data_IF_000519137393
#
_entry.id   IF_000519137393
#
_cell.length_a   1.000
_cell.length_b   1.000
_cell.length_c   1.000
_cell.angle_alpha   90.00
_cell.angle_beta   90.00
_cell.angle_gamma   90.00
#
_symmetry.space_group_name_H-M   'P 1'
#
loop_
_entity.id
_entity.type
_entity.pdbx_description
1 polymer ?
#
# COMPACT_ATOMS: atom_id res chain seq x y z
N UNK A 1 -6.02 -50.56 -14.77
CA UNK A 1 -5.30 -49.61 -14.10
C UNK A 1 -6.06 -49.68 -12.77
N UNK A 2 -5.01 -49.43 -11.74
CA UNK A 2 -5.16 -49.06 -10.47
C UNK A 2 -4.02 -48.55 -9.27
N UNK A 3 -4.82 -48.03 -8.27
CA UNK A 3 -3.53 -47.16 -7.67
C UNK A 3 -3.28 -47.68 -6.03
N UNK A 4 -1.68 -48.11 -6.09
CA UNK A 4 -1.76 -48.74 -4.81
C UNK A 4 -1.44 -47.87 -3.92
N UNK A 5 -2.26 -47.68 -2.35
CA UNK A 5 -2.02 -46.65 -1.53
C UNK A 5 -0.36 -47.20 -0.80
N UNK A 6 -0.65 -46.77 0.03
CA UNK A 6 0.37 -45.99 1.53
C UNK A 6 0.56 -47.53 2.22
N UNK A 7 -0.85 -48.16 2.36
CA UNK A 7 -1.72 -49.26 3.26
C UNK A 7 -1.23 -50.34 2.55
N UNK A 8 -0.89 -50.45 1.19
CA UNK A 8 -1.04 -51.62 0.30
C UNK A 8 -2.19 -51.81 -0.39
N UNK A 9 -3.24 -51.31 -0.32
CA UNK A 9 -4.40 -51.13 -0.17
C UNK A 9 -4.37 -51.11 -1.73
N UNK A 10 -5.59 -51.22 -2.61
CA UNK A 10 -5.70 -50.96 -4.21
C UNK A 10 -7.02 -50.34 -4.47
N UNK A 11 -7.04 -49.36 -5.00
CA UNK A 11 -8.10 -48.63 -5.68
C UNK A 11 -7.82 -48.08 -7.08
N UNK A 12 -9.38 -48.18 -7.98
CA UNK A 12 -9.65 -47.92 -9.00
C UNK A 12 -9.00 -46.68 -9.61
N UNK A 13 -8.38 -46.60 -10.28
CA UNK A 13 -7.74 -45.17 -11.30
C UNK A 13 -9.46 -44.50 -11.67
N UNK A 14 -9.30 -42.73 -10.79
CA UNK A 14 -10.51 -42.15 -11.28
C UNK A 14 -9.65 -40.81 -11.25
N UNK A 15 -9.69 -39.94 -12.40
CA UNK A 15 -8.72 -38.50 -12.53
C UNK A 15 -9.98 -37.63 -11.85
N UNK A 16 -10.85 -37.99 -11.72
CA UNK A 16 -11.90 -36.77 -10.58
C UNK A 16 -10.94 -36.61 -9.32
N UNK A 17 -10.39 -37.52 -8.68
CA UNK A 17 -9.17 -37.72 -7.30
C UNK A 17 -8.37 -36.72 -7.71
N UNK A 18 -7.88 -36.25 -9.16
CA UNK A 18 -6.88 -35.75 -9.46
C UNK A 18 -7.21 -34.83 -9.20
N UNK A 19 -8.10 -33.96 -10.27
CA UNK A 19 -9.07 -32.33 -10.63
C UNK A 19 -9.16 -32.12 -9.00
N UNK A 20 -9.61 -32.99 -7.76
CA UNK A 20 -10.13 -32.85 -6.46
C UNK A 20 -8.49 -32.01 -5.49
N UNK A 21 -7.74 -32.78 -5.90
CA UNK A 21 -6.61 -32.90 -5.31
C UNK A 21 -5.73 -32.16 -5.55
N UNK A 22 -5.94 -31.12 -6.95
CA UNK A 22 -5.21 -30.03 -7.79
C UNK A 22 -5.38 -28.90 -7.29
N UNK A 23 -7.13 -28.97 -7.16
CA UNK A 23 -8.31 -27.61 -6.87
C UNK A 23 -7.86 -27.14 -5.30
N UNK A 24 -8.11 -28.78 -4.68
CA UNK A 24 -7.14 -28.22 -3.22
C UNK A 24 -5.86 -27.45 -3.04
N UNK A 25 -5.08 -27.68 -3.80
CA UNK A 25 -3.83 -26.90 -3.44
C UNK A 25 -3.57 -25.82 -4.00
N UNK A 26 -4.16 -25.62 -5.57
CA UNK A 26 -4.91 -24.00 -5.90
C UNK A 26 -5.15 -23.37 -5.05
N UNK A 27 -6.22 -23.99 -4.48
CA UNK A 27 -7.05 -22.98 -3.19
C UNK A 27 -5.98 -22.70 -1.66
N UNK A 28 -5.60 -23.57 -1.18
CA UNK A 28 -4.05 -23.45 -0.65
C UNK A 28 -3.00 -22.51 -1.35
N UNK A 29 -2.71 -21.86 -2.47
CA UNK A 29 -1.78 -21.73 -3.10
C UNK A 29 -2.48 -20.14 -4.10
N UNK A 30 -3.77 -20.00 -3.31
CA UNK A 30 -5.06 -18.74 -3.65
C UNK A 30 -4.97 -18.40 -5.20
N UNK A 31 -4.99 -19.61 -5.76
CA UNK A 31 -5.07 -19.02 -7.44
C UNK A 31 -5.99 -20.56 -7.64
N UNK A 32 -6.74 -20.05 -8.91
CA UNK A 32 -7.44 -20.94 -9.50
C UNK A 32 -7.10 -21.68 -10.83
N UNK A 33 -7.60 -22.40 -11.41
CA UNK A 33 -7.37 -23.37 -13.05
C UNK A 33 -8.68 -22.51 -13.15
N UNK A 34 -8.48 -22.51 -14.44
CA UNK A 34 -8.92 -22.13 -16.12
C UNK A 34 -9.28 -23.84 -16.29
N UNK A 35 -10.56 -23.85 -17.26
CA UNK A 35 -10.96 -25.58 -17.61
C UNK A 35 -9.76 -25.92 -18.40
N UNK A 36 -9.27 -25.69 -19.19
CA UNK A 36 -8.31 -25.88 -20.13
C UNK A 36 -7.24 -26.53 -19.59
N UNK A 37 -6.91 -25.73 -18.37
CA UNK A 37 -5.84 -25.96 -17.43
C UNK A 37 -5.79 -27.32 -17.28
N UNK A 38 -6.87 -27.67 -16.77
CA UNK A 38 -7.43 -28.67 -15.56
C UNK A 38 -7.77 -30.01 -16.70
N UNK A 39 -8.09 -29.87 -17.87
CA UNK A 39 -8.00 -30.95 -19.30
C UNK A 39 -6.57 -30.93 -19.25
N UNK A 40 -5.70 -30.18 -19.30
CA UNK A 40 -4.25 -30.10 -19.76
C UNK A 40 -3.80 -31.41 -18.65
N UNK A 41 -4.15 -30.89 -17.24
CA UNK A 41 -3.35 -31.69 -16.35
C UNK A 41 -3.92 -32.87 -16.16
N UNK A 42 -4.98 -33.46 -16.44
CA UNK A 42 -5.89 -34.43 -16.80
C UNK A 42 -5.71 -36.00 -17.68
N UNK A 43 -5.12 -35.03 -18.49
CA UNK A 43 -4.61 -35.32 -20.25
C UNK A 43 -3.20 -36.48 -20.32
N UNK A 44 -2.32 -35.26 -19.20
CA UNK A 44 -1.19 -35.61 -18.93
C UNK A 44 -0.89 -36.50 -18.19
N UNK A 45 -1.60 -36.41 -16.82
CA UNK A 45 -1.23 -37.51 -15.73
C UNK A 45 -2.05 -38.62 -16.44
N UNK A 46 -3.14 -38.79 -17.26
CA UNK A 46 -3.24 -40.52 -17.55
C UNK A 46 -2.55 -40.81 -18.67
N UNK A 47 -2.19 -39.79 -19.51
CA UNK A 47 -0.94 -40.35 -20.50
C UNK A 47 -0.17 -40.74 -20.10
N UNK A 48 0.82 -40.13 -19.22
CA UNK A 48 2.34 -40.06 -18.07
C UNK A 48 1.77 -41.65 -17.36
N UNK A 49 0.74 -42.28 -16.68
CA UNK A 49 0.25 -43.10 -16.28
C UNK A 49 -0.10 -44.74 -16.86
N UNK A 50 -0.40 -44.30 -17.94
CA UNK A 50 -0.58 -45.35 -18.92
C UNK A 50 0.69 -45.40 -20.20
N UNK A 51 1.95 -44.58 -19.79
CA UNK A 51 3.65 -45.00 -20.60
C UNK A 51 3.79 -46.08 -19.84
N UNK A 52 3.36 -45.75 -18.43
CA UNK A 52 4.40 -46.74 -17.26
C UNK A 52 4.28 -48.20 -17.63
N UNK A 53 2.98 -48.60 -18.71
CA UNK A 53 2.43 -50.07 -18.68
C UNK A 53 2.40 -50.73 -17.65
N UNK A 54 1.88 -50.36 -16.16
CA UNK A 54 2.00 -51.49 -15.12
C UNK A 54 0.03 -51.49 -14.96
N UNK A 55 -0.18 -52.05 -14.29
CA UNK A 55 -1.70 -52.49 -14.30
C UNK A 55 -1.98 -51.51 -12.90
N UNK A 56 -0.85 -51.43 -11.74
CA UNK A 56 -0.80 -50.95 -10.38
C UNK A 56 0.59 -49.77 -10.38
N UNK A 57 -0.22 -48.88 -9.92
CA UNK A 57 0.97 -47.36 -9.86
C UNK A 57 0.76 -46.88 -8.59
N UNK A 58 2.62 -47.39 -7.67
CA UNK A 58 2.21 -46.54 -6.50
C UNK A 58 1.80 -44.85 -6.15
N UNK A 59 1.01 -45.13 -5.37
CA UNK A 59 0.55 -42.98 -5.06
C UNK A 59 1.68 -42.22 -5.02
N UNK A 60 2.88 -43.20 -4.51
CA UNK A 60 4.00 -41.96 -4.63
C UNK A 60 4.30 -41.62 -6.16
N UNK A 61 4.31 -42.57 -6.87
CA UNK A 61 4.56 -42.41 -8.48
C UNK A 61 3.76 -41.02 -9.01
N UNK A 62 2.52 -41.63 -8.69
CA UNK A 62 1.11 -41.16 -9.00
C UNK A 62 1.07 -39.67 -8.63
N UNK A 63 2.03 -39.42 -7.68
CA UNK A 63 2.06 -37.87 -7.23
C UNK A 63 3.11 -37.07 -7.57
N UNK A 64 4.42 -38.09 -7.86
CA UNK A 64 5.39 -37.07 -8.77
C UNK A 64 4.67 -37.14 -10.24
N UNK A 65 3.67 -37.76 -10.91
CA UNK A 65 3.12 -37.46 -12.24
C UNK A 65 2.16 -36.27 -12.25
N UNK A 66 1.65 -36.30 -11.15
CA UNK A 66 0.33 -34.96 -10.88
C UNK A 66 1.75 -33.67 -10.70
N UNK A 67 2.58 -33.81 -9.94
CA UNK A 67 3.38 -32.77 -9.33
C UNK A 67 4.33 -32.14 -10.53
N UNK A 68 4.33 -33.26 -11.39
CA UNK A 68 5.17 -32.96 -12.84
C UNK A 68 3.97 -31.97 -14.03
N UNK A 69 2.82 -32.53 -13.77
CA UNK A 69 1.79 -31.85 -14.87
C UNK A 69 1.62 -30.23 -13.89
N UNK A 70 1.40 -30.18 -12.50
CA UNK A 70 1.33 -28.82 -12.33
C UNK A 70 2.22 -27.62 -12.33
N UNK A 71 3.54 -28.40 -12.48
CA UNK A 71 5.13 -27.47 -12.80
C UNK A 71 4.95 -27.11 -13.91
N UNK A 72 4.30 -27.60 -15.12
CA UNK A 72 4.11 -27.26 -16.26
C UNK A 72 3.01 -25.88 -16.39
N UNK A 73 2.00 -26.28 -15.75
CA UNK A 73 0.60 -25.42 -15.57
C UNK A 73 1.11 -24.10 -14.62
N UNK A 74 1.09 -24.22 -13.31
CA UNK A 74 0.99 -23.87 -12.46
C UNK A 74 2.20 -23.79 -11.10
N UNK A 75 3.36 -23.48 -11.37
CA UNK A 75 4.56 -24.22 -10.47
C UNK A 75 4.28 -23.70 -8.54
N UNK A 76 3.80 -22.67 -8.59
CA UNK A 76 2.92 -22.29 -6.94
C UNK A 76 2.24 -23.57 -6.62
N UNK A 77 1.20 -23.83 -7.85
CA UNK A 77 0.39 -25.06 -6.98
C UNK A 77 1.21 -26.13 -7.03
N UNK A 78 2.02 -26.75 -8.26
CA UNK A 78 2.70 -28.13 -7.81
C UNK A 78 3.36 -27.84 -6.46
N UNK A 79 4.42 -26.43 -6.09
CA UNK A 79 4.88 -26.64 -4.55
C UNK A 79 3.68 -26.67 -3.53
N UNK A 80 2.67 -26.10 -3.68
CA UNK A 80 1.88 -25.93 -2.57
C UNK A 80 0.99 -27.90 -2.42
N UNK A 81 1.12 -28.95 -3.72
CA UNK A 81 0.78 -29.85 -4.15
C UNK A 81 1.70 -31.07 -3.26
N UNK A 82 2.88 -30.57 -3.12
CA UNK A 82 4.31 -31.25 -3.06
C UNK A 82 4.33 -31.07 -1.15
N UNK A 83 4.18 -29.68 -0.82
CA UNK A 83 4.44 -29.16 0.60
C UNK A 83 3.15 -29.92 1.27
N UNK A 84 1.89 -29.90 0.66
CA UNK A 84 0.60 -30.57 1.55
C UNK A 84 1.05 -32.46 1.98
N UNK A 85 1.96 -33.00 0.75
CA UNK A 85 1.87 -34.45 0.73
C UNK A 85 3.02 -34.77 1.94
N UNK A 86 4.14 -33.68 2.06
CA UNK A 86 5.26 -33.75 2.81
C UNK A 86 4.96 -32.91 4.47
N UNK A 87 3.72 -33.00 4.55
CA UNK A 87 2.72 -31.70 5.79
C UNK A 87 3.14 -32.06 6.94
N UNK A 88 3.11 -33.37 7.62
CA UNK A 88 3.46 -33.99 8.91
C UNK A 88 4.90 -33.04 9.41
N UNK A 89 6.36 -33.42 8.35
CA UNK A 89 7.31 -32.38 8.63
C UNK A 89 7.75 -30.97 8.55
N UNK A 90 6.77 -30.73 7.28
CA UNK A 90 7.21 -29.38 6.61
C UNK A 90 6.34 -28.49 7.88
N UNK A 91 5.30 -28.63 8.33
CA UNK A 91 4.28 -28.38 9.05
C UNK A 91 4.66 -28.02 10.43
N UNK A 92 5.20 -29.14 11.13
CA UNK A 92 5.91 -29.15 12.00
C UNK A 92 7.29 -28.31 12.17
N UNK A 93 8.10 -28.22 11.08
CA UNK A 93 9.49 -27.17 11.16
C UNK A 93 8.71 -25.82 11.14
N UNK A 94 7.60 -25.52 10.09
CA UNK A 94 6.76 -24.49 10.02
C UNK A 94 6.49 -23.88 11.71
N UNK A 95 5.93 -24.27 12.40
CA UNK A 95 5.32 -23.82 13.43
C UNK A 95 6.53 -23.79 14.51
N UNK A 96 7.19 -24.76 14.64
CA UNK A 96 8.63 -24.57 15.46
C UNK A 96 9.19 -22.94 15.06
N UNK A 97 9.51 -22.76 13.57
CA UNK A 97 9.89 -21.42 13.45
C UNK A 97 9.22 -20.10 13.64
N UNK A 98 8.32 -20.01 13.63
CA UNK A 98 6.80 -19.60 14.28
C UNK A 98 6.97 -19.07 15.63
N UNK A 99 6.81 -20.49 16.64
CA UNK A 99 7.45 -20.42 18.01
C UNK A 99 8.71 -19.81 18.31
N UNK A 100 9.46 -19.95 18.00
CA UNK A 100 10.97 -18.97 18.12
C UNK A 100 10.93 -17.76 17.95
N UNK A 101 10.23 -17.38 16.80
CA UNK A 101 10.12 -15.99 16.05
C UNK A 101 9.62 -15.61 17.00
N UNK A 102 8.06 -16.01 17.60
CA UNK A 102 7.25 -15.38 18.32
C UNK A 102 7.83 -14.89 19.82
N UNK A 103 8.85 -16.08 20.47
CA UNK A 103 9.48 -16.01 21.60
C UNK A 103 10.53 -14.72 21.67
N UNK A 104 11.22 -14.64 20.73
CA UNK A 104 12.09 -13.43 20.29
C UNK A 104 11.09 -11.91 20.12
N UNK A 105 10.24 -12.07 19.20
CA UNK A 105 8.93 -10.88 19.39
C UNK A 105 8.54 -10.37 21.09
N UNK A 106 8.37 -11.81 21.44
CA UNK A 106 7.44 -11.36 23.24
C UNK A 106 8.85 -10.85 23.69
N UNK A 107 9.99 -11.00 24.42
CA UNK A 107 10.41 -11.32 25.44
C UNK A 107 11.55 -9.86 24.64
N UNK A 108 12.31 -9.79 23.17
CA UNK A 108 13.13 -9.19 22.80
C UNK A 108 12.73 -7.88 22.01
N UNK A 109 11.46 -7.44 21.42
CA UNK A 109 11.24 -7.31 20.62
C UNK A 109 11.48 -7.24 19.48
N UNK A 110 10.91 -6.50 18.16
CA UNK A 110 11.39 -6.67 17.16
C UNK A 110 11.50 -4.72 16.42
N UNK A 111 12.62 -4.85 15.83
CA UNK A 111 12.61 -3.04 15.06
C UNK A 111 13.09 -3.10 13.63
N UNK A 112 11.95 -4.26 13.13
CA UNK A 112 12.25 -4.08 11.81
C UNK A 112 11.50 -2.92 10.53
N UNK A 113 10.81 -2.27 11.80
CA UNK A 113 9.99 -0.96 10.99
C UNK A 113 10.02 -0.06 11.88
N UNK A 114 10.35 1.34 11.52
CA UNK A 114 10.55 2.72 12.20
C UNK A 114 9.28 3.18 12.75
N UNK A 115 8.20 2.80 12.15
CA UNK A 115 7.20 3.22 12.42
C UNK A 115 6.19 2.20 14.04
N UNK A 116 6.74 1.36 14.24
CA UNK A 116 6.05 0.56 15.20
C UNK A 116 7.13 0.44 16.12
N UNK A 117 6.58 0.47 17.40
CA UNK A 117 7.08 0.51 19.18
C UNK A 117 7.05 -0.85 19.21
N UNK A 118 8.29 -1.59 19.32
CA UNK A 118 8.01 -2.95 20.05
C UNK A 118 7.58 -3.21 21.35
N UNK A 119 7.67 -2.11 22.62
CA UNK A 119 7.56 -2.52 23.57
C UNK A 119 5.70 -2.75 24.04
N UNK A 120 4.79 -2.16 22.91
CA UNK A 120 3.37 -2.28 23.13
C UNK A 120 2.93 -3.58 22.74
N UNK A 121 1.64 -3.85 23.11
CA UNK A 121 1.14 -5.07 23.15
C UNK A 121 0.72 -5.09 22.14
N UNK A 122 -0.24 -4.30 21.44
CA UNK A 122 -0.64 -4.18 19.90
C UNK A 122 0.40 -4.69 19.01
N UNK A 123 1.45 -3.87 19.04
CA UNK A 123 2.76 -3.80 17.87
C UNK A 123 3.24 -5.58 18.07
N UNK A 124 3.73 -6.27 19.53
CA UNK A 124 4.01 -7.46 19.23
C UNK A 124 3.06 -8.18 18.99
N UNK A 125 1.63 -8.59 19.11
CA UNK A 125 0.81 -9.22 18.37
C UNK A 125 1.10 -9.04 16.75
N UNK A 126 0.87 -7.67 16.51
CA UNK A 126 1.07 -7.26 14.69
C UNK A 126 2.16 -8.40 14.34
N UNK A 127 3.55 -8.08 14.99
CA UNK A 127 4.80 -8.60 14.55
C UNK A 127 4.40 -10.24 14.50
N UNK A 128 3.87 -10.64 15.93
CA UNK A 128 3.59 -12.73 15.00
C UNK A 128 3.03 -12.81 14.33
N UNK A 129 1.63 -11.95 14.10
CA UNK A 129 1.10 -12.41 12.95
C UNK A 129 1.43 -12.14 11.53
N UNK A 130 2.11 -10.98 11.64
CA UNK A 130 3.48 -11.00 10.11
C UNK A 130 4.55 -12.28 10.19
N UNK A 131 5.32 -12.41 11.13
CA UNK A 131 5.75 -13.74 11.11
C UNK A 131 4.93 -14.77 10.69
N UNK A 132 4.31 -15.25 10.94
CA UNK A 132 2.91 -16.35 10.41
C UNK A 132 2.47 -15.78 9.11
N UNK A 133 2.13 -14.52 8.53
CA UNK A 133 2.06 -14.68 7.47
C UNK A 133 2.87 -14.73 6.27
N UNK A 134 4.17 -14.41 6.87
CA UNK A 134 5.73 -14.76 5.57
C UNK A 134 5.85 -15.89 5.79
N UNK A 135 5.82 -17.05 6.49
CA UNK A 135 5.75 -18.26 6.76
C UNK A 135 5.14 -18.72 5.55
N UNK A 136 3.83 -18.40 5.74
CA UNK A 136 2.50 -18.84 4.78
C UNK A 136 2.70 -18.24 3.62
N UNK A 137 3.02 -16.97 3.65
CA UNK A 137 3.24 -16.60 1.95
C UNK A 137 4.27 -17.18 1.38
N UNK A 138 5.62 -17.94 1.48
CA UNK A 138 6.59 -18.44 1.22
C UNK A 138 5.93 -19.59 0.87
N UNK A 139 5.67 -20.44 1.57
CA UNK A 139 4.85 -21.50 1.75
C UNK A 139 3.87 -22.01 0.88
N UNK A 140 2.80 -20.70 0.25
CA UNK A 140 1.75 -21.67 -0.62
C UNK A 140 1.81 -20.47 -1.49
N UNK A 141 2.01 -18.97 -1.55
CA UNK A 141 1.84 -18.10 -2.65
C UNK A 141 3.02 -18.06 -3.64
N UNK A 142 4.64 -18.19 -3.40
CA UNK A 142 6.27 -18.24 -3.78
C UNK A 142 6.26 -19.65 -4.76
N UNK A 143 6.90 -19.26 -6.31
CA UNK A 143 6.98 -20.52 -6.00
C UNK A 143 8.81 -20.93 -5.93
N UNK A 144 9.18 -22.28 -6.01
CA UNK A 144 10.01 -22.55 -5.58
C UNK A 144 11.20 -21.52 -5.77
N UNK A 145 11.68 -21.15 -7.39
CA UNK A 145 12.44 -20.25 -7.83
C UNK A 145 12.55 -18.98 -7.39
N UNK A 146 11.47 -18.64 -6.69
CA UNK A 146 10.79 -17.38 -6.40
C UNK A 146 11.72 -17.01 -4.79
N UNK A 147 11.28 -18.22 -4.29
CA UNK A 147 11.97 -18.17 -3.05
C UNK A 147 12.97 -18.76 -2.90
N UNK A 148 13.57 -19.08 -3.58
CA UNK A 148 15.51 -19.48 -3.95
C UNK A 148 16.37 -17.98 -4.18
N UNK A 149 15.52 -17.61 -5.31
CA UNK A 149 16.28 -16.40 -5.50
C UNK A 149 15.96 -15.20 -4.46
N UNK A 150 14.61 -15.56 -3.67
CA UNK A 150 15.21 -14.39 -1.93
C UNK A 150 16.31 -15.09 -1.28
N UNK A 151 16.14 -16.18 -1.33
CA UNK A 151 17.44 -16.34 -0.43
C UNK A 151 18.80 -16.40 -0.93
N UNK A 152 19.10 -16.96 -1.57
CA UNK A 152 20.13 -16.15 -2.64
C UNK A 152 20.52 -14.79 -2.67
N UNK A 153 19.49 -13.61 -2.10
CA UNK A 153 19.84 -12.20 -2.15
C UNK A 153 19.81 -11.74 -3.20
N UNK A 154 19.14 -12.35 -4.53
CA UNK A 154 19.03 -11.67 -5.76
C UNK A 154 17.91 -10.64 -6.00
N UNK A 155 17.01 -11.36 -5.25
CA UNK A 155 15.26 -9.99 -5.06
C UNK A 155 15.25 -10.21 -3.37
N UNK A 156 14.31 -9.10 -3.35
CA UNK A 156 14.29 -8.81 -1.98
C UNK A 156 12.65 -8.38 -1.99
N UNK A 157 11.80 -9.10 -1.56
CA UNK A 157 10.27 -9.01 -1.56
C UNK A 157 10.03 -7.92 -0.24
N UNK A 158 9.44 -7.10 -0.20
CA UNK A 158 9.43 -5.77 0.50
C UNK A 158 8.06 -6.56 1.42
N UNK A 159 7.46 -5.79 2.70
CA UNK A 159 6.52 -6.35 2.99
C UNK A 159 5.84 -7.99 3.11
N UNK A 160 6.62 -8.84 2.35
CA UNK A 160 6.05 -10.02 2.31
C UNK A 160 4.90 -11.09 3.33
N UNK A 161 4.91 -10.12 4.54
CA UNK A 161 4.03 -10.42 5.24
C UNK A 161 2.70 -9.97 5.08
N UNK A 162 2.48 -9.42 4.35
CA UNK A 162 1.29 -8.39 4.28
C UNK A 162 0.57 -8.42 2.69
N UNK A 163 1.39 -8.87 1.45
CA UNK A 163 1.16 -8.87 0.34
C UNK A 163 0.07 -9.41 -0.29
N UNK A 164 -0.37 -10.60 0.59
CA UNK A 164 -1.23 -11.38 0.18
C UNK A 164 -3.02 -10.79 0.84
N UNK A 165 -3.03 -9.68 1.88
CA UNK A 165 -4.17 -9.23 2.50
C UNK A 165 -4.91 -8.22 1.75
N UNK A 166 -3.93 -7.31 1.22
CA UNK A 166 -4.03 -5.97 1.15
C UNK A 166 -3.33 -5.55 0.06
N UNK A 167 -3.39 -3.64 -0.25
CA UNK A 167 -2.61 -3.47 -1.42
C UNK A 167 -1.59 -2.55 -0.23
N UNK A 168 -0.43 -2.13 -0.88
CA UNK A 168 0.68 -1.08 0.10
C UNK A 168 0.58 0.05 -0.13
N UNK A 169 1.08 0.90 -0.52
CA UNK A 169 1.05 2.83 -0.81
C UNK A 169 -0.30 2.94 -1.68
N UNK A 170 -0.89 4.36 -1.24
CA UNK A 170 -1.53 4.81 -1.80
C UNK A 170 -1.62 6.15 -1.75
N UNK A 171 -2.47 6.91 -2.99
CA UNK A 171 -2.82 8.21 -3.35
C UNK A 171 -4.19 8.31 -2.92
N UNK A 172 -4.70 8.74 -1.57
CA UNK A 172 -6.22 8.39 -1.27
C UNK A 172 -7.26 9.40 -1.92
N UNK A 173 -8.17 9.35 -1.95
CA UNK A 173 -9.25 10.46 -3.03
C UNK A 173 -10.32 10.96 -1.34
N UNK A 174 -9.75 12.05 -0.59
CA UNK A 174 -10.27 12.29 0.58
C UNK A 174 -11.80 13.06 -0.14
N UNK A 175 -11.21 13.94 -1.28
CA UNK A 175 -12.49 14.64 -1.58
C UNK A 175 -13.62 14.25 -1.85
N UNK A 176 -13.40 12.90 -2.46
CA UNK A 176 -14.32 12.08 -3.23
C UNK A 176 -15.52 11.34 -1.99
N UNK A 177 -14.57 11.09 -0.67
CA UNK A 177 -15.39 10.32 -0.02
C UNK A 177 -15.90 10.90 0.78
N UNK A 178 -15.80 12.52 0.88
CA UNK A 178 -16.58 13.41 2.15
C UNK A 178 -17.28 13.77 1.03
N UNK A 179 -17.46 13.86 -0.12
CA UNK A 179 -18.76 14.45 -0.98
C UNK A 179 -20.04 14.11 -1.25
N UNK A 180 -20.96 14.94 0.07
CA UNK A 180 -22.50 14.36 -0.48
C UNK A 180 -22.19 13.38 1.29
N UNK A 181 -21.53 12.98 1.70
CA UNK A 181 -21.30 11.91 3.07
C UNK A 181 -21.01 10.68 2.94
N UNK A 182 -20.66 9.71 3.74
CA UNK A 182 -20.27 8.08 3.65
C UNK A 182 -20.14 7.14 4.56
N UNK A 183 -20.22 6.03 4.52
CA UNK A 183 -20.63 5.14 5.50
C UNK A 183 -18.94 4.71 5.81
N UNK A 184 -19.10 4.80 7.39
CA UNK A 184 -17.70 4.12 8.10
C UNK A 184 -18.32 3.43 8.84
N UNK A 185 -17.27 2.12 9.26
CA UNK A 185 -17.63 0.96 10.02
C UNK A 185 -19.30 1.21 9.85
N UNK A 186 -20.19 1.62 11.15
CA UNK A 186 -21.50 1.06 11.19
C UNK A 186 -22.49 2.49 11.13
N UNK A 187 -21.83 3.58 10.94
CA UNK A 187 -22.34 5.01 10.81
C UNK A 187 -22.33 5.66 9.89
N UNK A 188 -23.20 6.45 9.88
CA UNK A 188 -23.13 7.15 8.04
C UNK A 188 -22.47 8.74 8.34
N UNK A 189 -21.24 8.88 8.08
CA UNK A 189 -20.75 10.45 7.86
C UNK A 189 -21.79 11.24 7.31
N UNK A 190 -21.89 12.76 7.66
CA UNK A 190 -22.27 13.68 7.02
C UNK A 190 -21.06 14.74 6.52
N UNK A 191 -21.46 15.02 5.29
CA UNK A 191 -20.25 16.13 4.84
C UNK A 191 -19.67 17.40 5.85
N UNK A 192 -18.91 16.99 6.41
CA UNK A 192 -18.48 18.29 7.00
C UNK A 192 -18.89 20.07 6.32
N UNK A 193 -19.18 20.73 7.67
CA UNK A 193 -19.45 21.81 7.20
C UNK A 193 -18.97 23.27 7.95
N UNK A 194 -17.92 22.48 8.63
CA UNK A 194 -16.85 23.89 9.17
C UNK A 194 -15.50 23.11 8.94
N UNK A 195 -14.41 23.98 9.61
CA UNK A 195 -13.35 23.55 9.09
C UNK A 195 -12.59 22.59 10.55
N UNK A 196 -13.24 22.80 11.48
CA UNK A 196 -13.04 21.96 12.69
C UNK A 196 -13.54 20.81 12.57
N UNK A 197 -14.68 20.17 12.30
CA UNK A 197 -15.32 18.93 12.33
C UNK A 197 -14.54 18.27 10.28
N UNK A 198 -14.22 18.96 9.97
CA UNK A 198 -13.85 18.85 8.44
C UNK A 198 -11.96 18.20 9.06
N UNK A 199 -11.20 18.79 10.05
CA UNK A 199 -10.09 17.60 10.58
C UNK A 199 -10.36 16.76 11.65
N UNK A 200 -11.41 17.04 11.96
CA UNK A 200 -11.63 15.33 12.90
C UNK A 200 -12.31 14.24 11.82
N UNK A 201 -13.11 14.36 11.00
CA UNK A 201 -13.75 13.54 10.07
C UNK A 201 -12.48 13.30 9.18
N UNK A 202 -11.86 14.10 8.53
CA UNK A 202 -10.28 13.76 7.81
C UNK A 202 -9.46 12.62 8.70
N UNK A 203 -9.21 13.43 9.73
CA UNK A 203 -8.17 12.47 10.51
C UNK A 203 -9.05 10.88 10.69
N UNK A 204 -10.13 10.71 11.02
CA UNK A 204 -10.97 9.46 11.35
C UNK A 204 -10.69 8.75 9.93
N UNK A 205 -11.07 8.87 8.75
CA UNK A 205 -10.98 8.60 7.26
C UNK A 205 -9.45 8.18 7.18
N UNK A 206 -8.74 8.62 7.42
CA UNK A 206 -7.07 8.56 7.19
C UNK A 206 -6.65 7.33 8.19
N UNK A 207 -6.96 7.66 9.49
CA UNK A 207 -7.15 6.13 10.44
C UNK A 207 -7.48 4.97 10.15
N UNK A 208 -8.86 5.07 9.81
CA UNK A 208 -9.66 4.04 9.47
C UNK A 208 -8.86 3.39 7.96
N UNK A 209 -8.69 4.24 6.98
CA UNK A 209 -8.48 3.69 5.59
C UNK A 209 -6.90 3.50 5.65
N UNK A 210 -6.04 3.68 6.32
CA UNK A 210 -4.66 3.64 6.97
C UNK A 210 -4.69 2.23 7.43
N UNK A 211 -5.66 2.05 8.39
CA UNK A 211 -5.51 0.69 8.89
C UNK A 211 -5.43 -0.74 8.31
N UNK A 212 -6.26 -0.56 6.84
CA UNK A 212 -6.89 -1.37 6.12
C UNK A 212 -5.40 -1.78 4.54
N UNK A 213 -4.88 -1.32 4.68
CA UNK A 213 -3.38 -1.33 4.01
C UNK A 213 -2.21 -1.58 4.92
N UNK A 214 -0.73 -2.03 4.06
CA UNK A 214 0.39 -2.31 4.98
C UNK A 214 1.82 -1.03 5.00
N UNK A 215 1.29 -0.11 3.37
CA UNK A 215 2.79 1.00 2.75
C UNK A 215 1.88 1.99 3.50
N UNK A 216 2.60 3.11 2.89
CA UNK A 216 2.09 4.71 2.84
C UNK A 216 0.57 5.19 2.11
N UNK A 217 0.20 6.44 3.69
CA UNK A 217 -1.20 6.35 2.84
C UNK A 217 -1.11 8.16 2.53
N UNK A 218 -1.41 8.97 1.45
CA UNK A 218 -1.35 10.02 0.98
C UNK A 218 -2.63 10.95 0.77
N UNK A 219 -2.52 12.09 1.40
CA UNK A 219 -3.69 12.89 0.95
C UNK A 219 -2.73 13.69 0.36
N UNK A 220 -3.59 14.18 -0.56
CA UNK A 220 -3.06 14.87 -2.02
C UNK A 220 -3.31 16.47 -1.44
N UNK A 221 -2.38 17.48 -1.86
CA UNK A 221 -2.75 18.93 -1.86
C UNK A 221 -3.85 19.26 -0.95
N UNK A 222 -3.19 18.98 0.32
CA UNK A 222 -4.21 19.30 1.55
C UNK A 222 -4.60 20.70 2.11
N UNK A 223 -4.02 21.54 1.59
CA UNK A 223 -4.08 22.78 1.78
C UNK A 223 -5.23 23.19 0.63
N UNK A 224 -5.43 22.71 -0.28
CA UNK A 224 -7.08 22.85 -1.60
C UNK A 224 -7.87 21.94 -0.72
N UNK A 225 -7.64 20.73 -0.24
CA UNK A 225 -9.00 20.67 0.77
C UNK A 225 -9.51 20.75 1.54
N UNK A 226 -8.72 20.96 2.19
CA UNK A 226 -9.47 22.18 3.48
C UNK A 226 -9.47 23.68 3.18
N UNK A 227 -9.29 23.77 1.69
CA UNK A 227 -9.28 25.94 1.62
C UNK A 227 -11.37 25.75 1.54
N UNK A 228 -12.30 24.69 1.10
CA UNK A 228 -13.74 25.23 1.27
C UNK A 228 -14.64 24.80 2.74
N UNK A 229 -13.84 24.05 3.18
CA UNK A 229 -14.28 24.20 4.77
C UNK A 229 -13.80 25.74 5.80
N UNK A 230 -12.52 26.14 5.39
CA UNK A 230 -12.38 27.02 6.15
C UNK A 230 -13.26 28.39 5.09
N UNK A 231 -13.61 28.44 4.33
CA UNK A 231 -14.61 29.66 3.76
C UNK A 231 -15.59 29.37 4.27
N UNK A 232 -16.56 28.38 4.42
CA UNK A 232 -17.94 27.79 5.23
C UNK A 232 -17.61 28.16 6.55
N UNK A 233 -16.67 27.80 7.47
CA UNK A 233 -16.20 28.53 8.62
C UNK A 233 -16.39 30.24 9.02
N UNK A 234 -15.35 30.44 8.03
CA UNK A 234 -14.73 31.68 8.08
C UNK A 234 -16.61 32.78 7.76
N UNK A 235 -17.22 32.33 7.08
CA UNK A 235 -18.79 32.80 6.48
C UNK A 235 -19.48 32.96 7.83
N UNK A 236 -19.31 31.98 8.52
CA UNK A 236 -20.07 31.46 9.93
C UNK A 236 -19.71 32.38 10.78
N UNK A 237 -18.17 32.33 11.27
CA UNK A 237 -17.40 33.04 12.41
C UNK A 237 -17.67 34.91 12.17
N UNK A 238 -17.54 34.98 10.59
CA UNK A 238 -18.11 36.21 10.39
C UNK A 238 -19.54 37.50 10.36
N UNK A 239 -20.59 36.14 9.86
CA UNK A 239 -21.58 36.74 10.46
C UNK A 239 -22.50 36.72 11.75
N UNK A 240 -21.56 35.87 12.52
CA UNK A 240 -21.75 35.76 14.07
C UNK A 240 -21.16 37.39 14.57
N UNK A 241 -20.07 38.00 14.03
CA UNK A 241 -19.66 38.98 14.76
C UNK A 241 -20.00 40.38 14.20
N UNK A 242 -20.80 40.00 12.73
CA UNK A 242 -21.56 41.06 12.20
C UNK A 242 -23.32 41.24 13.11
N UNK A 243 -24.01 40.05 13.60
CA UNK A 243 -24.96 39.99 14.13
C UNK A 243 -24.73 40.06 15.75
N UNK A 244 -23.61 40.35 16.22
CA UNK A 244 -23.45 41.00 17.66
C UNK A 244 -23.47 42.86 17.03
N UNK A 245 -23.32 43.32 16.19
CA UNK A 245 -23.17 44.72 16.22
C UNK A 245 -21.52 45.52 15.97
N UNK A 246 -20.47 44.26 15.59
CA UNK A 246 -19.26 44.41 15.08
C UNK A 246 -19.59 44.98 13.76
N UNK A 247 -18.20 45.85 13.40
CA UNK A 247 -18.44 46.44 11.94
C UNK A 247 -17.90 45.49 11.23
N UNK A 248 -17.95 45.89 9.95
CA UNK A 248 -17.26 44.71 8.95
C UNK A 248 -16.03 44.53 8.93
N UNK A 249 -15.29 45.41 9.21
CA UNK A 249 -13.80 45.16 9.67
C UNK A 249 -13.43 44.36 10.53
N UNK A 250 -14.26 44.90 11.90
CA UNK A 250 -13.40 44.16 12.81
C UNK A 250 -14.41 42.73 13.07
N UNK A 251 -15.07 42.52 12.02
CA UNK A 251 -15.82 41.11 12.54
C UNK A 251 -14.87 40.37 11.44
N UNK A 252 -14.51 40.93 10.05
CA UNK A 252 -13.28 40.06 9.51
C UNK A 252 -11.98 39.95 10.29
N UNK A 253 -11.76 40.86 10.74
CA UNK A 253 -10.79 40.85 11.43
C UNK A 253 -10.38 39.23 12.74
N UNK A 254 -11.73 39.58 13.56
CA UNK A 254 -12.35 38.45 14.55
C UNK A 254 -12.28 37.65 13.68
N UNK A 255 -13.59 36.70 12.75
CA UNK A 255 -12.82 35.87 12.04
C UNK A 255 -12.14 35.16 11.72
N UNK A 256 -11.01 36.31 11.25
CA UNK A 256 -9.94 35.39 10.86
C UNK A 256 -8.75 35.19 11.81
N UNK A 257 -8.91 35.23 12.90
CA UNK A 257 -8.32 35.26 14.24
C UNK A 257 -9.48 33.23 14.39
N UNK A 258 -10.03 33.59 14.52
CA UNK A 258 -10.77 32.16 14.51
C UNK A 258 -10.52 31.12 13.62
N UNK A 259 -10.48 31.49 12.76
CA UNK A 259 -9.86 30.68 11.67
C UNK A 259 -8.26 30.16 11.46
N UNK A 260 -7.63 31.39 11.83
CA UNK A 260 -6.30 30.50 12.27
C UNK A 260 -6.20 29.88 13.55
N UNK A 261 -6.76 30.36 14.75
CA UNK A 261 -7.02 29.14 15.33
C UNK A 261 -7.47 27.83 15.05
N UNK A 262 -8.59 27.34 14.34
CA UNK A 262 -8.84 26.12 14.01
C UNK A 262 -7.99 25.89 12.96
N UNK A 263 -7.11 26.35 12.14
CA UNK A 263 -6.08 25.67 11.27
C UNK A 263 -4.60 25.27 12.68
N UNK A 264 -4.52 25.91 13.44
CA UNK A 264 -3.40 25.87 14.22
C UNK A 264 -3.77 24.34 15.50
N UNK A 265 -5.24 24.13 16.00
CA UNK A 265 -5.44 23.55 16.26
C UNK A 265 -5.94 22.31 15.79
N UNK A 266 -6.65 22.28 14.78
CA UNK A 266 -6.47 20.82 13.49
C UNK A 266 -5.43 20.43 13.25
N UNK A 267 -4.23 21.15 12.83
CA UNK A 267 -2.98 20.43 12.52
C UNK A 267 -2.16 19.67 13.95
N UNK A 268 -2.00 20.49 14.67
CA UNK A 268 -2.05 19.91 15.84
C UNK A 268 -2.54 18.86 16.14
N UNK A 269 -3.27 18.69 16.40
CA UNK A 269 -4.47 17.55 16.36
C UNK A 269 -3.99 16.63 15.69
N UNK A 270 -3.31 16.53 14.23
CA UNK A 270 -3.35 15.35 12.99
C UNK A 270 -1.91 15.03 13.54
N UNK A 271 -0.79 15.89 14.27
CA UNK A 271 0.33 15.68 14.39
C UNK A 271 0.15 14.43 15.61
N UNK A 272 -0.77 15.05 16.70
CA UNK A 272 -1.09 13.90 18.04
C UNK A 272 -2.00 12.75 17.48
N UNK A 273 -3.03 12.61 16.62
CA UNK A 273 -3.44 11.10 15.84
C UNK A 273 -2.45 10.37 15.09
N UNK A 274 -2.05 10.81 14.10
CA UNK A 274 -0.98 10.65 13.55
C UNK A 274 0.60 10.11 14.14
N UNK A 275 0.62 10.54 15.30
CA UNK A 275 2.01 10.01 15.96
C UNK A 275 1.52 8.94 17.48
N UNK A 276 0.38 8.44 17.21
CA UNK A 276 0.10 7.35 18.18
C UNK A 276 -0.57 6.43 17.85
N UNK A 277 -0.22 5.41 18.45
CA UNK A 277 -0.50 4.08 17.86
C UNK A 277 -2.07 3.87 18.12
N UNK A 278 -3.33 3.99 17.53
CA UNK A 278 -4.43 4.15 17.44
C UNK A 278 -5.21 3.09 16.91
N UNK A 279 -4.71 2.09 16.59
CA UNK A 279 -5.02 0.54 16.45
C UNK A 279 -4.48 -0.80 16.74
N UNK A 280 -5.73 -1.41 16.53
CA UNK A 280 -4.70 -3.04 17.18
C UNK A 280 -3.83 -3.52 16.22
N UNK A 281 -3.52 -2.84 15.14
CA UNK A 281 -2.30 -3.33 14.08
C UNK A 281 -1.46 -2.80 14.90
N UNK A 282 -1.15 -2.09 15.68
CA UNK A 282 0.06 -1.81 16.31
C UNK A 282 1.32 -1.32 15.59
N UNK A 283 0.96 -0.25 15.23
CA UNK A 283 2.15 0.42 14.02
C UNK A 283 1.09 1.95 14.14
N UNK A 284 2.01 3.35 13.99
CA UNK A 284 1.77 4.33 13.50
C UNK A 284 1.19 4.45 12.45
N UNK A 285 0.18 5.16 11.86
CA UNK A 285 -0.08 5.62 10.37
C UNK A 285 1.05 5.85 9.73
N UNK A 286 1.34 5.46 8.48
CA UNK A 286 2.39 5.92 7.79
C UNK A 286 2.29 7.12 6.62
N UNK A 287 1.59 8.42 7.71
CA UNK A 287 0.97 9.45 6.93
C UNK A 287 1.78 10.04 5.93
N UNK A 288 1.54 10.22 4.41
CA UNK A 288 2.07 11.54 3.50
C UNK A 288 1.05 12.90 3.51
N UNK A 289 1.26 13.70 3.47
CA UNK A 289 0.49 15.19 3.10
C UNK A 289 1.29 16.00 2.33
N UNK A 290 0.88 16.50 0.83
CA UNK A 290 1.38 17.26 -0.09
C UNK A 290 0.43 18.61 0.07
N UNK A 291 0.92 19.49 -0.47
CA UNK A 291 0.67 20.75 -0.17
C UNK A 291 1.50 21.90 -0.83
N UNK A 292 1.61 23.27 -1.52
CA UNK A 292 1.92 24.19 -1.56
C UNK A 292 1.70 25.05 -2.57
N UNK A 293 0.52 24.18 -3.87
CA UNK A 293 -0.17 25.15 -4.86
C UNK A 293 -1.44 26.09 -4.79
N UNK A 294 -1.92 25.48 -3.37
CA UNK A 294 -3.14 26.87 -3.54
C UNK A 294 -2.91 28.16 -3.48
N UNK A 295 -3.30 28.88 -4.16
CA UNK A 295 -3.31 30.57 -4.49
C UNK A 295 -4.15 31.11 -3.17
N UNK A 296 -5.33 30.38 -2.88
CA UNK A 296 -6.51 31.16 -2.63
C UNK A 296 -6.09 31.13 -0.88
N UNK A 297 -6.82 32.22 -0.71
CA UNK A 297 -6.33 32.80 0.93
C UNK A 297 -6.16 31.97 2.09
N UNK A 298 -7.09 31.03 2.06
CA UNK A 298 -7.83 29.94 3.26
C UNK A 298 -6.18 28.58 2.41
N UNK A 299 -6.27 28.84 1.79
CA UNK A 299 -5.26 27.25 1.26
C UNK A 299 -3.96 27.66 1.48
N UNK A 300 -3.40 29.18 1.17
CA UNK A 300 -2.15 29.77 1.79
C UNK A 300 -1.98 30.03 3.36
N UNK A 301 -3.02 29.98 4.16
CA UNK A 301 -3.04 29.96 5.47
C UNK A 301 -2.76 28.52 6.32
N UNK A 302 -3.51 28.04 5.51
CA UNK A 302 -3.65 26.09 6.07
C UNK A 302 -1.67 25.69 5.82
N UNK A 303 -1.11 25.87 4.11
CA UNK A 303 0.04 25.53 4.25
C UNK A 303 1.01 26.24 5.22
N UNK A 304 1.07 27.67 5.39
CA UNK A 304 1.83 28.62 6.24
C UNK A 304 1.68 27.75 7.94
N UNK A 305 0.58 27.60 8.26
CA UNK A 305 0.32 27.08 9.61
C UNK A 305 0.63 25.59 9.66
N UNK A 306 0.60 24.88 8.90
CA UNK A 306 1.05 23.94 8.69
C UNK A 306 2.33 23.82 9.41
N UNK A 307 3.13 24.41 8.57
CA UNK A 307 4.77 24.15 8.44
C UNK A 307 5.16 24.87 9.65
N UNK A 308 4.28 26.20 10.48
CA UNK A 308 4.53 26.84 11.55
C UNK A 308 4.46 25.31 12.51
N UNK A 309 3.33 25.11 12.48
CA UNK A 309 2.79 23.54 13.32
C UNK A 309 4.25 22.98 13.77
N UNK A 310 4.48 22.50 12.68
CA UNK A 310 5.81 21.24 12.55
C UNK A 310 6.88 22.29 12.72
N UNK A 311 7.07 23.09 12.49
CA UNK A 311 8.52 24.30 13.03
C UNK A 311 8.33 24.17 14.29
N UNK A 312 7.56 24.62 15.30
CA UNK A 312 7.13 24.63 16.59
C UNK A 312 7.61 23.16 17.46
N UNK A 313 6.89 22.31 16.86
CA UNK A 313 7.09 20.53 17.56
C UNK A 313 5.83 20.38 18.69
N UNK A 314 6.54 19.08 19.10
CA UNK A 314 5.20 19.13 20.06
C UNK A 314 6.03 18.74 21.10
N UNK A 315 5.00 18.26 22.18
CA UNK A 315 5.46 18.02 23.87
C UNK A 315 5.51 18.98 24.80
N UNK A 316 6.25 18.99 26.11
CA UNK A 316 6.42 19.82 27.38
C UNK A 316 6.76 21.00 26.55
N UNK A 317 6.46 22.75 27.15
CA UNK A 317 6.76 23.78 26.81
C UNK A 317 8.43 23.83 26.62
N UNK A 318 8.98 23.15 27.73
CA UNK A 318 10.45 23.40 27.85
C UNK A 318 11.30 22.09 27.01
N UNK A 319 10.70 21.36 26.28
CA UNK A 319 11.02 20.11 25.57
C UNK A 319 10.09 19.60 24.04
N UNK A 320 9.91 20.54 23.43
CA UNK A 320 9.01 19.95 22.09
C UNK A 320 10.29 19.46 21.43
N UNK A 321 9.77 18.65 20.70
CA UNK A 321 10.44 17.47 19.49
C UNK A 321 9.46 17.54 18.60
N UNK A 322 10.33 17.11 17.21
CA UNK A 322 9.83 17.23 16.07
C UNK A 322 8.99 15.77 15.56
N UNK A 323 7.57 16.09 15.05
CA UNK A 323 7.15 14.72 14.66
C UNK A 323 7.27 14.02 13.62
N UNK A 324 7.18 12.87 13.43
CA UNK A 324 7.10 12.04 12.34
C UNK A 324 6.33 12.18 10.81
N UNK A 325 5.42 11.98 11.95
CA UNK A 325 3.50 11.97 10.88
C UNK A 325 3.25 13.24 10.91
N UNK A 326 2.14 13.85 10.21
CA UNK A 326 2.54 13.12 8.35
C UNK A 326 3.87 13.68 8.27
N UNK A 327 4.20 12.82 6.94
CA UNK A 327 4.90 13.35 6.37
C UNK A 327 5.07 14.57 5.11
N UNK A 328 5.18 15.25 5.44
CA UNK A 328 5.48 16.78 4.41
C UNK A 328 5.68 16.93 3.18
N UNK A 329 5.36 17.08 2.41
CA UNK A 329 5.91 17.05 0.75
C UNK A 329 5.15 18.76 0.13
N UNK A 330 5.98 19.23 0.08
CA UNK A 330 6.13 20.51 -0.50
C UNK A 330 6.15 20.18 -1.80
N UNK A 331 4.95 21.03 -2.80
CA UNK A 331 5.34 20.94 -4.24
C UNK A 331 5.39 22.54 -4.63
N UNK A 332 6.85 22.18 -5.24
CA UNK A 332 7.76 23.38 -5.30
C UNK A 332 6.90 23.79 -6.97
N UNK A 333 6.67 24.79 -7.27
CA UNK A 333 6.30 25.43 -9.16
C UNK A 333 7.09 26.92 -9.10
N UNK A 334 8.22 26.81 -9.76
CA UNK A 334 9.30 27.99 -10.22
C UNK A 334 8.43 29.78 -10.37
N UNK A 335 6.85 29.12 -10.86
CA UNK A 335 6.30 30.33 -11.09
C UNK A 335 4.98 30.69 -10.23
N UNK A 336 5.40 29.80 -9.10
CA UNK A 336 4.46 30.44 -8.23
C UNK A 336 5.29 30.77 -6.58
N UNK A 337 6.50 30.29 -6.35
CA UNK A 337 7.24 30.02 -5.48
C UNK A 337 8.33 30.91 -5.59
N UNK A 338 9.06 31.63 -4.59
CA UNK A 338 10.29 32.67 -4.59
C UNK A 338 9.78 34.10 -4.48
N UNK A 339 10.94 34.78 -4.74
CA UNK A 339 10.65 36.10 -4.12
C UNK A 339 10.03 36.88 -5.77
N UNK A 340 9.08 37.85 -5.14
CA UNK A 340 7.87 38.72 -6.05
C UNK A 340 7.09 37.66 -6.53
N UNK A 341 7.13 36.67 -5.96
CA UNK A 341 5.83 35.22 -6.87
C UNK A 341 4.86 35.42 -5.44
N UNK A 342 3.78 34.61 -6.37
CA UNK A 342 2.09 34.78 -5.78
C UNK A 342 2.46 33.82 -4.28
N UNK A 343 2.73 32.78 -4.01
CA UNK A 343 3.06 32.09 -3.20
C UNK A 343 4.72 32.18 -2.17
N UNK A 344 5.39 33.26 -2.36
CA UNK A 344 6.58 33.85 -2.04
C UNK A 344 6.26 33.23 0.05
N UNK A 345 5.39 33.89 0.43
CA UNK A 345 5.29 33.51 2.04
C UNK A 345 4.75 32.28 2.57
N UNK A 346 4.19 31.44 1.72
CA UNK A 346 4.27 30.23 1.78
C UNK A 346 5.72 29.00 1.53
N UNK A 347 6.05 29.51 0.54
CA UNK A 347 7.74 29.12 0.11
C UNK A 347 8.71 29.52 1.24
N UNK A 348 8.57 31.07 2.03
CA UNK A 348 9.28 31.16 3.29
C UNK A 348 9.40 30.54 4.15
N UNK A 349 8.23 30.37 4.57
CA UNK A 349 7.74 29.56 5.42
C UNK A 349 8.05 28.12 5.26
N UNK A 350 8.03 26.97 4.32
CA UNK A 350 8.85 26.20 3.81
C UNK A 350 10.24 25.73 4.13
N UNK A 351 10.99 27.04 3.86
CA UNK A 351 12.44 27.26 3.69
C UNK A 351 12.86 26.99 5.56
N UNK A 352 11.66 28.20 6.52
CA UNK A 352 11.96 28.23 7.70
C UNK A 352 11.92 26.87 8.35
N UNK A 353 11.18 26.46 7.96
CA UNK A 353 10.65 24.78 8.76
C UNK A 353 11.41 24.02 8.21
N UNK A 354 11.97 23.71 7.05
CA UNK A 354 13.06 22.98 6.95
C UNK A 354 14.36 23.33 7.47
N UNK A 355 14.67 24.48 7.77
CA UNK A 355 15.84 24.74 8.69
C UNK A 355 15.94 24.11 10.10
N UNK A 356 14.90 23.77 10.69
CA UNK A 356 14.66 22.88 11.92
C UNK A 356 14.20 22.28 12.06
N UNK A 357 13.80 21.30 10.99
CA UNK A 357 12.37 20.23 11.20
C UNK A 357 12.91 19.12 10.21
N UNK A 358 13.94 19.70 9.37
CA UNK A 358 14.16 18.82 8.25
C UNK A 358 12.78 18.05 7.78
N UNK A 359 11.44 18.70 7.28
CA UNK A 359 10.69 19.12 6.87
C UNK A 359 10.09 20.20 6.33
N UNK A 360 9.37 20.29 5.08
CA UNK A 360 9.06 19.56 4.30
C UNK A 360 10.16 18.68 3.60
N UNK A 361 9.63 17.72 2.52
CA UNK A 361 10.35 17.15 1.48
C UNK A 361 10.24 18.59 0.06
N UNK A 362 10.97 18.26 -0.14
CA UNK A 362 10.61 18.95 -1.60
C UNK A 362 10.53 18.60 -3.38
N UNK A 363 9.48 18.49 -3.85
CA UNK A 363 8.88 17.86 -5.24
C UNK A 363 8.72 19.02 -5.89
N UNK A 364 9.78 18.81 -7.13
CA UNK A 364 9.80 19.96 -8.30
C UNK A 364 8.69 19.69 -9.38
N UNK A 365 7.63 20.57 -9.20
CA UNK A 365 6.76 20.47 -10.58
C UNK A 365 7.02 21.23 -11.74
N UNK A 366 8.28 22.05 -11.60
CA UNK A 366 9.06 22.72 -12.65
C UNK A 366 10.68 22.02 -12.87
N UNK A 367 11.49 22.48 -13.95
CA UNK A 367 12.72 22.13 -14.46
C UNK A 367 12.36 20.67 -15.52
N UNK A 368 13.58 19.45 -15.03
CA UNK A 368 13.22 18.33 -15.51
C UNK A 368 13.04 16.71 -14.79
N UNK A 369 12.47 15.94 -15.41
CA UNK A 369 12.27 14.74 -15.01
C UNK A 369 10.57 14.47 -15.47
N UNK A 370 10.05 13.43 -14.83
CA UNK A 370 9.13 12.68 -14.80
C UNK A 370 7.95 13.53 -14.64
N UNK A 371 7.71 13.92 -12.95
CA UNK A 371 6.63 14.87 -12.52
C UNK A 371 6.57 15.98 -12.85
N UNK A 372 7.59 16.68 -13.32
CA UNK A 372 7.91 17.96 -14.49
C UNK A 372 7.37 17.97 -15.84
N UNK A 373 7.45 17.12 -16.97
CA UNK A 373 7.01 16.59 -17.72
C UNK A 373 5.27 16.38 -17.57
N UNK A 374 4.92 15.64 -16.67
CA UNK A 374 3.40 15.07 -16.35
C UNK A 374 3.27 16.24 -16.55
N UNK A 375 3.35 17.37 -15.40
CA UNK A 375 2.71 18.51 -14.96
C UNK A 375 2.73 19.75 -16.16
N UNK A 376 4.02 20.02 -16.61
CA UNK A 376 3.61 20.68 -18.13
C UNK A 376 2.89 20.29 -19.00
N UNK A 377 2.64 18.79 -19.64
CA UNK A 377 2.02 18.52 -20.63
C UNK A 377 0.00 18.12 -19.93
N UNK A 378 -0.13 18.18 -19.38
CA UNK A 378 -1.52 17.78 -18.31
C UNK A 378 -2.08 18.22 -17.18
N UNK A 379 -1.20 19.72 -16.88
CA UNK A 379 -1.56 20.26 -15.33
C UNK A 379 -1.80 19.38 -14.11
N UNK A 380 -1.48 18.28 -14.41
CA UNK A 380 -2.05 16.96 -13.18
C UNK A 380 -0.60 16.90 -12.70
N UNK A 381 -0.94 16.72 -10.95
CA UNK A 381 0.32 16.89 -10.38
C UNK A 381 0.15 15.10 -9.92
N UNK A 382 1.23 14.90 -9.86
CA UNK A 382 1.68 13.22 -9.26
C UNK A 382 2.53 13.77 -7.93
N UNK A 383 1.58 13.54 -7.13
CA UNK A 383 1.79 13.19 -5.57
C UNK A 383 2.79 12.09 -5.68
N UNK A 384 3.66 12.00 -4.74
CA UNK A 384 4.37 10.90 -4.11
C UNK A 384 3.85 9.91 -2.95
N UNK A 385 3.62 8.64 -3.48
CA UNK A 385 2.98 7.78 -2.16
C UNK A 385 4.26 7.67 -1.05
N UNK A 386 3.33 7.13 0.10
CA UNK A 386 4.44 7.67 1.45
C UNK A 386 5.96 6.89 1.64
N UNK A 387 6.06 6.37 0.29
CA UNK A 387 7.74 5.84 0.12
C UNK A 387 8.42 6.38 -0.83
N UNK A 388 8.07 7.47 -1.71
CA UNK A 388 7.84 8.06 -2.90
C UNK A 388 8.30 7.27 -4.08
N UNK A 389 7.74 6.71 -4.08
CA UNK A 389 6.78 5.58 -5.33
C UNK A 389 6.13 6.74 -6.44
N UNK A 390 6.20 7.11 -7.31
CA UNK A 390 5.66 7.57 -8.17
C UNK A 390 4.40 6.59 -9.19
N UNK A 391 3.19 7.07 -9.28
CA UNK A 391 2.70 6.20 -10.21
C UNK A 391 2.44 6.80 -11.70
N UNK A 392 2.50 5.68 -12.46
CA UNK A 392 2.65 5.87 -13.94
C UNK A 392 1.10 6.76 -14.49
N UNK A 393 1.29 7.06 -15.75
CA UNK A 393 -0.06 7.78 -15.95
C UNK A 393 -1.01 6.39 -16.48
N UNK A 394 -2.66 6.73 -16.26
CA UNK A 394 -3.31 5.83 -16.27
C UNK A 394 -4.62 6.72 -17.02
N UNK A 395 -5.45 6.86 -18.00
CA UNK A 395 -6.00 7.76 -18.67
C UNK A 395 -7.35 7.14 -18.12
N UNK A 396 -8.88 8.45 -18.25
CA UNK A 396 -9.69 7.79 -17.52
C UNK A 396 -10.34 6.90 -19.04
N UNK A 397 -10.04 7.16 -19.66
CA UNK A 397 -10.75 6.69 -21.25
C UNK A 397 -9.72 5.17 -21.94
N UNK A 398 -8.78 5.71 -21.55
CA UNK A 398 -7.75 5.03 -23.12
C UNK A 398 -7.12 4.19 -21.93
N UNK A 399 -7.17 4.19 -20.38
CA UNK A 399 -6.21 3.16 -19.75
C UNK A 399 -4.89 4.04 -19.80
N UNK A 400 -3.52 2.83 -20.02
CA UNK A 400 -2.40 2.86 -20.42
C UNK A 400 -1.76 4.01 -20.93
N UNK A 401 -2.56 4.71 -22.44
CA UNK A 401 -2.49 5.29 -22.89
C UNK A 401 -3.54 6.17 -23.61
N UNK A 402 -3.32 7.24 -23.74
CA UNK A 402 -4.67 8.24 -23.71
C UNK A 402 -5.44 7.69 -24.80
N UNK A 403 -7.14 7.82 -24.54
CA UNK A 403 -8.09 7.81 -26.06
C UNK A 403 -7.82 8.71 -26.86
N UNK A 404 -7.40 10.34 -26.67
CA UNK A 404 -7.53 11.20 -27.59
C UNK A 404 -6.85 12.32 -26.95
N UNK A 405 -6.53 13.39 -27.36
CA UNK A 405 -6.08 14.74 -26.93
C UNK A 405 -6.65 15.25 -25.58
N UNK A 406 -7.76 15.06 -25.55
CA UNK A 406 -8.77 15.24 -24.29
C UNK A 406 -8.94 14.73 -22.88
N UNK A 407 -7.99 12.84 -23.09
CA UNK A 407 -8.46 12.11 -22.07
C UNK A 407 -7.53 12.52 -20.44
N UNK A 408 -7.64 12.67 -19.43
CA UNK A 408 -7.05 12.99 -18.67
C UNK A 408 -6.41 12.01 -17.85
N UNK A 409 -5.20 12.27 -17.36
CA UNK A 409 -4.60 10.97 -16.49
C UNK A 409 -5.04 11.35 -15.03
N UNK A 410 -5.28 10.12 -14.66
CA UNK A 410 -5.76 9.84 -12.85
C UNK A 410 -4.41 9.55 -12.16
N UNK A 411 -4.16 10.21 -11.44
CA UNK A 411 -3.30 9.86 -10.80
C UNK A 411 -3.67 10.01 -9.17
N UNK A 412 -4.82 10.44 -8.70
CA UNK A 412 -5.78 10.38 -7.02
C UNK A 412 -6.23 9.08 -7.27
N UNK A 413 -7.02 8.71 -6.28
CA UNK A 413 -7.51 7.59 -6.00
C UNK A 413 -6.91 5.95 -6.70
N UNK A 414 -5.44 5.92 -6.47
CA UNK A 414 -4.84 4.53 -7.13
C UNK A 414 -3.86 4.82 -5.90
N UNK A 415 -3.69 2.90 -5.97
CA UNK A 415 -2.65 2.58 -4.77
C UNK A 415 -1.24 1.90 -5.81
N UNK A 416 -0.65 1.35 -5.30
CA UNK A 416 0.12 -0.06 -5.75
C UNK A 416 0.12 -1.50 -5.05
N UNK A 417 0.20 -2.56 -5.73
CA UNK A 417 0.40 -3.84 -5.00
C UNK A 417 1.48 -4.26 -4.66
N UNK A 418 2.56 -3.72 -4.08
CA UNK A 418 4.03 -4.31 -3.16
C UNK A 418 5.35 -3.53 -4.30
N UNK A 419 5.86 -3.78 -3.85
CA UNK A 419 7.46 -3.89 -4.51
C UNK A 419 8.31 -4.33 -4.40
N UNK A 420 9.33 -4.83 -5.39
CA UNK A 420 10.20 -6.15 -5.00
C UNK A 420 11.72 -5.42 -5.48
N UNK A 421 12.53 -5.63 -4.79
CA UNK A 421 14.07 -5.20 -5.16
C UNK A 421 15.09 -5.90 -6.07
N UNK A 422 15.97 -5.42 -7.17
CA UNK A 422 16.72 -6.30 -7.41
C UNK A 422 18.29 -6.06 -7.02
N UNK A 423 18.77 -7.08 -6.47
CA UNK A 423 20.20 -6.95 -6.30
C UNK A 423 21.28 -6.89 -7.66
N UNK A 424 21.18 -5.83 -8.22
CA UNK A 424 22.11 -5.65 -9.18
C UNK A 424 23.91 -5.99 -9.33
N UNK A 425 24.41 -5.40 -8.29
CA UNK A 425 25.30 -5.93 -8.27
C UNK A 425 25.91 -7.42 -8.23
N UNK A 426 25.54 -8.10 -7.32
CA UNK A 426 24.80 -9.66 -6.91
C UNK A 426 25.02 -10.69 -8.69
N UNK A 427 23.61 -9.95 -9.43
CA UNK A 427 22.57 -10.18 -10.27
C UNK A 427 24.10 -10.08 -11.22
N UNK A 428 25.01 -9.04 -11.64
CA UNK A 428 26.06 -8.97 -12.40
C UNK A 428 27.20 -9.79 -12.09
N UNK A 429 27.59 -9.92 -10.43
CA UNK A 429 28.25 -11.40 -10.51
C UNK A 429 28.16 -12.40 -10.71
N UNK A 430 27.06 -12.79 -10.60
CA UNK A 430 26.35 -14.26 -11.47
C UNK A 430 27.02 -14.54 -12.56
N UNK A 431 26.30 -12.95 -13.55
CA UNK A 431 26.43 -12.85 -14.78
C UNK A 431 27.95 -13.35 -15.34
N UNK A 432 28.69 -12.36 -14.72
CA UNK A 432 30.12 -13.50 -15.18
C UNK A 432 30.87 -14.36 -14.62
N UNK A 433 30.01 -14.91 -13.07
CA UNK A 433 30.82 -15.94 -12.93
C UNK A 433 29.88 -17.70 -13.55
N UNK A 434 29.09 -17.13 -14.31
CA UNK A 434 28.44 -18.40 -15.47
C UNK A 434 28.43 -18.22 -17.05
N UNK A 435 29.63 -16.94 -17.05
CA UNK A 435 29.91 -16.30 -18.48
C UNK A 435 28.53 -16.06 -19.20
N UNK A 436 27.62 -15.36 -18.57
CA UNK A 436 26.44 -14.98 -19.52
C UNK A 436 26.57 -13.74 -20.04
N UNK A 437 25.81 -13.04 -20.98
CA UNK A 437 25.38 -11.62 -20.67
C UNK A 437 25.05 -11.33 -19.72
N UNK A 438 24.79 -9.72 -19.30
CA UNK A 438 24.26 -9.39 -17.68
C UNK A 438 23.05 -9.33 -17.88
N UNK A 439 22.00 -8.65 -19.52
CA UNK A 439 20.91 -8.46 -19.45
C UNK A 439 20.29 -9.75 -19.53
N UNK A 440 21.06 -10.66 -19.89
CA UNK A 440 20.01 -12.30 -20.12
C UNK A 440 19.72 -12.92 -18.41
N UNK A 441 21.07 -12.59 -17.95
CA UNK A 441 20.81 -12.80 -16.06
C UNK A 441 19.64 -11.90 -15.49
N UNK A 442 19.68 -10.14 -15.83
CA UNK A 442 18.87 -9.68 -15.41
C UNK A 442 17.33 -9.80 -15.71
N UNK A 443 17.16 -10.37 -17.15
CA UNK A 443 15.66 -10.85 -17.48
C UNK A 443 15.10 -11.92 -16.73
N UNK A 444 15.60 -12.84 -16.68
CA UNK A 444 15.08 -13.96 -15.49
C UNK A 444 14.70 -13.46 -14.41
N UNK A 445 15.56 -12.40 -13.59
CA UNK A 445 15.03 -11.94 -12.13
C UNK A 445 13.69 -11.23 -12.67
N UNK A 446 13.61 -10.36 -13.71
CA UNK A 446 12.37 -9.54 -13.91
C UNK A 446 11.45 -10.18 -14.10
N UNK A 447 11.50 -11.09 -14.80
CA UNK A 447 10.71 -12.17 -15.75
C UNK A 447 10.11 -13.10 -14.49
N UNK A 448 10.38 -13.48 -13.38
CA UNK A 448 10.21 -13.82 -11.48
C UNK A 448 9.69 -13.03 -11.15
N UNK A 449 9.95 -11.55 -10.99
CA UNK A 449 9.14 -10.70 -10.40
C UNK A 449 7.69 -10.05 -11.11
N UNK A 450 7.96 -9.87 -12.24
CA UNK A 450 6.72 -9.95 -13.46
C UNK A 450 5.39 -10.95 -12.69
N UNK A 451 5.60 -11.72 -13.21
CA UNK A 451 5.06 -13.09 -12.51
C UNK A 451 4.25 -13.67 -10.92
N UNK A 452 5.16 -12.69 -10.41
CA UNK A 452 4.84 -12.79 -8.85
C UNK A 452 3.96 -11.58 -8.74
N UNK A 453 4.34 -10.31 -9.50
CA UNK A 453 3.14 -9.23 -9.49
C UNK A 453 2.01 -9.71 -9.99
N UNK A 454 1.86 -10.18 -11.24
CA UNK A 454 0.80 -10.72 -12.04
C UNK A 454 -0.21 -11.00 -11.11
N UNK A 455 0.38 -12.46 -10.20
CA UNK A 455 0.10 -13.05 -9.75
C UNK A 455 -0.74 -12.82 -8.50
N UNK A 456 0.15 -11.52 -7.88
CA UNK A 456 -0.34 -10.82 -6.95
C UNK A 456 -1.85 -9.92 -7.30
N UNK A 457 -1.55 -9.30 -8.25
CA UNK A 457 -2.63 -8.48 -8.55
C UNK A 457 -4.29 -9.30 -9.06
N UNK A 458 -3.76 -10.65 -9.58
CA UNK A 458 -5.09 -11.18 -10.60
C UNK A 458 -6.04 -12.05 -8.95
N UNK A 459 -4.86 -12.01 -7.82
CA UNK A 459 -5.25 -12.49 -6.59
C UNK A 459 -5.84 -11.26 -5.76
N UNK A 460 -5.34 -10.45 -5.41
CA UNK A 460 -6.26 -9.33 -4.80
C UNK A 460 -7.59 -8.58 -5.91
N UNK A 461 -7.49 -8.93 -7.23
CA UNK A 461 -8.50 -8.56 -7.79
C UNK A 461 -9.63 -9.24 -7.90
N UNK A 462 -9.50 -10.65 -7.17
CA UNK A 462 -10.78 -11.28 -6.94
C UNK A 462 -11.19 -11.03 -4.74
N UNK A 463 -10.99 -10.27 -4.67
CA UNK A 463 -11.31 -9.47 -3.21
C UNK A 463 -12.51 -8.69 -3.27
N UNK A 464 -13.35 -8.94 -2.36
CA UNK A 464 -14.49 -8.32 -2.13
C UNK A 464 -14.16 -6.34 -1.79
N UNK A 465 -14.70 -6.01 -2.74
CA UNK A 465 -15.11 -4.39 -2.11
C UNK A 465 -14.96 -4.28 -0.79
N UNK A 466 -15.94 -4.99 -0.56
CA UNK A 466 -16.10 -5.19 1.38
C UNK A 466 -15.17 -5.13 2.27
N UNK A 467 -13.79 -5.58 2.02
CA UNK A 467 -13.03 -5.60 2.50
C UNK A 467 -12.12 -4.28 2.79
N UNK A 468 -12.50 -3.06 2.05
CA UNK A 468 -11.92 -2.11 2.34
C UNK A 468 -12.84 -1.10 1.71
N UNK A 469 -13.79 -0.92 2.75
CA UNK A 469 -15.43 -0.12 1.96
C UNK A 469 -14.82 1.45 1.72
N UNK A 470 -14.10 1.99 2.53
CA UNK A 470 -13.51 3.37 2.03
C UNK A 470 -12.90 3.95 0.89
N UNK A 471 -12.30 2.59 0.38
CA UNK A 471 -11.50 2.60 -0.63
C UNK A 471 -12.28 2.06 -2.32
N UNK A 472 -13.31 1.18 -2.01
CA UNK A 472 -13.50 0.58 -3.37
C UNK A 472 -15.31 0.85 -2.98
N UNK A 473 -15.71 1.22 -2.22
CA UNK A 473 -17.44 1.97 -1.86
C UNK A 473 -17.41 2.92 -1.69
N UNK A 474 -16.67 4.19 -1.08
CA UNK A 474 -17.16 5.19 -0.69
C UNK A 474 -15.87 6.15 -1.44
N UNK A 475 -15.34 5.70 -2.99
CA UNK A 475 -14.71 6.93 -3.69
C UNK A 475 -13.55 7.26 -2.90
N UNK A 476 -12.77 6.52 -2.44
CA UNK A 476 -11.62 6.70 -1.88
C UNK A 476 -10.26 6.26 -3.07
N UNK A 477 -11.08 5.23 -3.82
CA UNK A 477 -9.90 4.69 -4.96
C UNK A 477 -10.80 4.83 -6.27
N UNK A 478 -10.44 5.06 -7.75
CA UNK A 478 -11.03 5.14 -8.66
C UNK A 478 -11.10 3.81 -9.48
N UNK A 479 -12.01 3.52 -9.78
CA UNK A 479 -12.92 2.58 -10.60
C UNK A 479 -14.00 2.16 -9.90
#
# INVERSE_FOLDING_TARGET
MYVIKKDHTHEAWNVQKVVVAVNKSAYRAMVKFTQEELDFICSFVEEKARSLGQEGIPIAEMHNIVEAALEQVKPEVAKSYRDYRNYKQDFVKMLDEVYKKSQSIMYIGDKENSNSDSALVSTKRSLIYNQLNKELYQKFFMTTEELQACRDGYIYIHDMSARRDTMNCCLFNVKDVLTGGFEMGNLWYNEPKTLEVAFDVIGDIVLSAASQQYGGFTVPSVDLLLEPFAEKSYEKYYRRYIDMGLTARIADREAMKDIQKDFDQGFQGWEYKFNTVASSRGDYPFITMTFGTGTGKFAKIASITMLNVRRKGQGKKNCKKPVLFPKLVFLYDENLHGAGKELEDVFEAGILCSSKSMYPDWLSLTGEGYVAEIYKKYGAIISPMGCRAFLSPWFERGGMEPADAEDKPVFVGRFNIGAVSLHLPMIYAKAKQESRPFFEVLDYYLELIRQLHIRTYAYLGEMRASTNPLAYCEGGFYG
#
